data_IF_560050485273
#
_entry.id   IF_560050485273
#
_cell.length_a   1.000
_cell.length_b   1.000
_cell.length_c   1.000
_cell.angle_alpha   90.00
_cell.angle_beta   90.00
_cell.angle_gamma   90.00
#
_symmetry.space_group_name_H-M   'P 1'
#
loop_
_entity.id
_entity.type
_entity.pdbx_description
1 polymer ?
#
# COMPACT_ATOMS: atom_id res chain seq x y z
N UNK A 1 -21.79 27.77 17.06
CA UNK A 1 -20.73 26.60 17.03
C UNK A 1 -21.19 25.83 18.26
N UNK A 2 -21.71 24.99 18.42
CA UNK A 2 -21.36 23.65 19.07
C UNK A 2 -20.09 22.92 19.65
N UNK A 3 -19.69 22.59 20.61
CA UNK A 3 -18.39 22.03 20.80
C UNK A 3 -17.98 20.71 19.00
N UNK A 4 -19.10 20.43 19.08
CA UNK A 4 -19.06 19.42 17.62
C UNK A 4 -19.19 19.89 16.60
N UNK A 5 -19.40 21.03 16.54
CA UNK A 5 -19.12 22.08 15.12
C UNK A 5 -17.88 22.51 15.08
N UNK A 6 -17.22 22.74 16.30
CA UNK A 6 -16.04 23.22 16.27
C UNK A 6 -14.80 21.61 15.47
N UNK A 7 -14.90 20.86 16.24
CA UNK A 7 -14.16 19.74 16.45
C UNK A 7 -14.55 19.13 14.60
N UNK A 8 -15.61 19.18 14.07
CA UNK A 8 -15.96 18.88 13.02
C UNK A 8 -14.80 19.53 11.89
N UNK A 9 -15.33 20.66 11.94
CA UNK A 9 -14.50 22.48 11.15
C UNK A 9 -12.77 22.02 11.58
N UNK A 10 -12.42 21.70 12.72
CA UNK A 10 -10.97 21.43 12.69
C UNK A 10 -10.30 19.89 11.84
N UNK A 11 -11.03 18.82 12.05
CA UNK A 11 -11.13 17.59 11.63
C UNK A 11 -10.83 17.86 10.08
N UNK A 12 -11.73 18.87 9.56
CA UNK A 12 -12.26 19.37 7.76
C UNK A 12 -11.03 19.57 7.57
N UNK A 13 -10.40 21.00 8.28
CA UNK A 13 -8.93 21.98 8.06
C UNK A 13 -7.74 20.89 8.18
N UNK A 14 -7.84 20.33 9.29
CA UNK A 14 -6.43 19.22 8.96
C UNK A 14 -6.62 17.75 8.08
N UNK A 15 -7.58 17.24 7.20
CA UNK A 15 -7.65 16.92 6.38
C UNK A 15 -7.61 17.84 5.14
N UNK A 16 -8.30 18.52 4.95
CA UNK A 16 -7.64 19.45 3.55
C UNK A 16 -6.80 20.15 3.52
N UNK A 17 -5.19 20.81 4.88
CA UNK A 17 -4.17 20.87 5.03
C UNK A 17 -3.38 19.85 4.86
N UNK A 18 -3.42 18.61 5.08
CA UNK A 18 -2.67 17.28 4.55
C UNK A 18 -2.58 17.10 3.11
N UNK A 19 -4.10 17.09 2.52
CA UNK A 19 -4.11 16.87 1.21
C UNK A 19 -3.39 18.06 0.19
N UNK A 20 -3.25 19.51 0.53
CA UNK A 20 -2.51 20.46 0.00
C UNK A 20 -1.20 20.45 0.05
N UNK A 21 -0.80 19.82 1.36
CA UNK A 21 0.71 19.56 1.50
C UNK A 21 1.30 18.37 0.91
N UNK A 22 0.74 17.58 0.78
CA UNK A 22 1.27 16.25 0.55
C UNK A 22 1.90 15.60 1.25
N UNK A 23 2.39 16.05 2.15
CA UNK A 23 3.99 15.54 2.91
C UNK A 23 3.75 14.49 2.84
N UNK A 24 5.26 13.60 2.46
CA UNK A 24 5.39 11.96 2.52
C UNK A 24 5.05 11.18 3.27
N UNK A 25 4.62 10.12 3.43
CA UNK A 25 4.36 9.21 4.07
C UNK A 25 3.59 9.41 5.39
N UNK A 26 2.66 10.20 5.11
CA UNK A 26 1.58 10.62 6.01
C UNK A 26 -0.24 10.18 5.78
N UNK A 27 -0.71 9.34 6.99
CA UNK A 27 -2.21 9.09 6.82
C UNK A 27 -2.63 9.57 8.12
N UNK A 28 -3.85 10.93 7.61
CA UNK A 28 -4.81 10.80 8.78
C UNK A 28 -6.41 10.19 8.89
N UNK A 29 -6.65 9.89 9.64
CA UNK A 29 -7.64 9.32 9.76
C UNK A 29 -8.22 10.45 10.52
N UNK A 30 -9.93 10.76 10.37
CA UNK A 30 -10.59 11.72 11.29
C UNK A 30 -12.44 11.51 10.92
N UNK A 31 -12.86 12.25 11.71
CA UNK A 31 -14.46 11.93 11.69
C UNK A 31 -15.21 13.00 11.28
N UNK A 32 -15.60 12.69 10.42
CA UNK A 32 -15.91 13.76 9.21
C UNK A 32 -17.64 13.14 8.84
N UNK A 33 -19.08 13.75 9.38
CA UNK A 33 -20.12 13.50 8.95
C UNK A 33 -20.13 13.43 7.70
N UNK A 34 -21.35 12.71 6.76
CA UNK A 34 -20.87 12.26 4.79
C UNK A 34 -21.26 14.13 4.22
N UNK A 35 -21.97 14.67 4.76
CA UNK A 35 -22.41 15.68 3.82
C UNK A 35 -21.38 16.97 4.27
N UNK A 36 -20.38 16.76 5.29
CA UNK A 36 -19.21 17.63 5.67
C UNK A 36 -17.82 17.11 4.43
N UNK A 37 -17.42 15.56 4.44
CA UNK A 37 -16.77 14.96 3.63
C UNK A 37 -17.12 14.99 1.94
N UNK A 38 -18.40 15.47 1.79
CA UNK A 38 -18.48 15.55 0.18
C UNK A 38 -18.08 17.13 0.08
N UNK A 39 -18.34 18.04 0.80
CA UNK A 39 -17.72 19.03 1.07
C UNK A 39 -16.04 19.37 0.67
N UNK A 40 -15.26 18.45 1.53
CA UNK A 40 -13.82 18.06 1.36
C UNK A 40 -13.72 17.55 -0.06
N UNK A 41 -13.97 16.33 -0.30
CA UNK A 41 -14.27 15.91 -1.59
C UNK A 41 -14.41 17.02 -2.95
N UNK A 42 -14.96 17.96 -2.89
CA UNK A 42 -15.31 18.90 -4.25
C UNK A 42 -14.33 19.72 -3.79
N UNK A 43 -13.77 20.49 -2.66
CA UNK A 43 -12.78 21.06 -2.32
C UNK A 43 -11.42 20.48 -2.57
N UNK A 44 -11.23 19.07 -2.81
CA UNK A 44 -9.89 18.74 -2.96
C UNK A 44 -10.50 18.37 -4.65
N UNK A 45 -10.94 18.03 -5.40
CA UNK A 45 -11.11 18.05 -7.23
C UNK A 45 -10.66 19.71 -7.11
N UNK A 46 -11.25 20.32 -6.90
CA UNK A 46 -10.98 21.85 -7.16
C UNK A 46 -10.13 22.23 -7.17
N UNK A 47 -8.82 21.74 -5.96
CA UNK A 47 -7.57 21.96 -5.77
C UNK A 47 -6.65 21.33 -7.07
N UNK A 48 -7.59 19.92 -7.31
CA UNK A 48 -6.54 18.79 -8.20
C UNK A 48 -6.82 19.76 -9.52
N UNK A 49 -7.95 20.17 -9.81
CA UNK A 49 -8.14 21.21 -11.16
C UNK A 49 -7.12 21.99 -10.97
N UNK A 50 -7.10 23.20 -10.26
CA UNK A 50 -6.43 24.27 -10.56
C UNK A 50 -5.14 24.35 -10.36
N UNK A 51 -4.34 22.91 -10.08
CA UNK A 51 -2.92 22.91 -10.21
C UNK A 51 -2.65 21.69 -11.30
N UNK A 52 -3.62 21.76 -11.70
CA UNK A 52 -3.39 20.89 -13.34
C UNK A 52 -3.22 19.11 -13.30
N UNK A 53 -3.37 18.85 -11.71
CA UNK A 53 -3.37 17.25 -11.26
C UNK A 53 -4.54 16.59 -11.99
N UNK A 54 -4.46 15.36 -12.54
CA UNK A 54 -5.21 14.72 -12.92
C UNK A 54 -5.91 14.13 -11.77
N UNK A 55 -7.18 13.84 -12.52
CA UNK A 55 -8.33 12.76 -11.44
C UNK A 55 -7.77 11.58 -11.11
N UNK A 56 -7.06 11.08 -12.42
CA UNK A 56 -6.42 9.80 -12.01
C UNK A 56 -5.39 9.86 -11.28
N UNK A 57 -4.98 10.67 -10.82
CA UNK A 57 -3.45 11.13 -9.82
C UNK A 57 -3.95 10.18 -8.22
N UNK A 58 -3.51 9.15 -8.47
CA UNK A 58 -3.89 8.68 -7.21
C UNK A 58 -3.79 9.31 -5.73
N UNK A 59 -2.37 9.44 -5.71
CA UNK A 59 -1.61 10.40 -4.48
C UNK A 59 -1.78 11.97 -5.04
N UNK A 60 -1.73 12.72 -3.34
CA UNK A 60 -2.94 11.92 -2.33
C UNK A 60 -4.06 11.85 -2.84
N UNK A 61 -4.70 10.48 -1.95
CA UNK A 61 -5.93 9.98 -2.13
C UNK A 61 -6.91 10.43 -0.48
N UNK A 62 -8.21 10.45 -0.94
CA UNK A 62 -9.11 10.84 -0.17
C UNK A 62 -10.19 9.74 0.14
N UNK A 63 -10.32 8.43 1.02
CA UNK A 63 -11.18 7.42 1.38
C UNK A 63 -12.33 8.18 2.61
N UNK A 64 -13.53 7.47 2.70
CA UNK A 64 -14.20 7.47 3.57
C UNK A 64 -14.84 6.36 3.48
N UNK A 65 -15.35 6.02 5.10
CA UNK A 65 -15.99 4.96 5.48
C UNK A 65 -17.58 5.55 6.25
N UNK A 66 -18.56 4.73 5.47
CA UNK A 66 -19.52 5.78 5.80
C UNK A 66 -19.96 4.79 6.97
N UNK A 67 -19.55 4.23 7.28
CA UNK A 67 -20.08 2.89 8.90
C UNK A 67 -19.51 3.83 9.76
N UNK A 68 -18.41 4.11 9.78
CA UNK A 68 -17.55 4.97 11.03
C UNK A 68 -17.60 6.14 10.62
N UNK A 69 -17.63 6.81 9.97
CA UNK A 69 -17.84 8.43 9.63
C UNK A 69 -16.37 8.81 9.14
N UNK A 70 -15.36 7.76 8.94
CA UNK A 70 -14.36 8.15 9.13
C UNK A 70 -13.99 8.40 7.59
N UNK A 71 -13.61 9.80 7.40
CA UNK A 71 -12.18 10.31 6.41
C UNK A 71 -11.15 9.93 6.26
N UNK A 72 -10.31 9.65 5.54
CA UNK A 72 -8.82 9.01 5.51
C UNK A 72 -8.42 9.82 4.29
N UNK A 73 -7.24 10.42 4.70
CA UNK A 73 -6.39 10.89 3.97
C UNK A 73 -4.71 10.22 3.57
N UNK A 74 -4.38 9.99 2.69
CA UNK A 74 -3.29 9.25 2.21
C UNK A 74 -2.64 10.24 1.54
N UNK A 75 -0.92 10.26 1.58
CA UNK A 75 -0.22 11.10 1.24
C UNK A 75 1.01 10.25 -0.01
N UNK A 76 1.50 10.59 -0.35
CA UNK A 76 2.57 9.71 -1.37
C UNK A 76 2.92 8.48 -0.38
N UNK A 77 3.03 7.68 -0.44
CA UNK A 77 3.54 6.35 0.14
C UNK A 77 5.17 6.07 0.60
N UNK A 78 5.58 5.40 1.27
CA UNK A 78 7.04 4.76 1.24
C UNK A 78 6.73 3.69 0.05
N UNK A 79 8.28 3.84 -0.55
CA UNK A 79 8.72 3.11 -1.31
C UNK A 79 8.36 1.49 -0.99
N UNK A 80 8.70 0.90 0.59
CA UNK A 80 8.12 -0.34 0.70
C UNK A 80 6.43 -0.66 0.49
N UNK A 81 6.16 0.18 0.97
CA UNK A 81 4.69 0.27 1.12
C UNK A 81 4.25 0.06 -0.89
N UNK A 82 4.56 0.91 -1.72
CA UNK A 82 4.14 1.14 -3.16
C UNK A 82 4.67 -0.39 -3.73
N UNK A 83 6.42 -0.58 -3.71
CA UNK A 83 7.02 -1.60 -4.25
C UNK A 83 6.23 -3.01 -3.65
N UNK A 84 6.01 -3.14 -2.34
CA UNK A 84 5.21 -4.65 -1.86
C UNK A 84 3.81 -4.84 -2.60
N UNK A 85 3.11 -3.98 -2.86
CA UNK A 85 2.03 -4.09 -3.60
C UNK A 85 2.42 -4.07 -5.14
N UNK A 86 3.19 -3.35 -5.63
CA UNK A 86 3.47 -3.55 -6.79
C UNK A 86 4.07 -4.97 -7.34
N UNK A 87 5.24 -5.31 -6.33
CA UNK A 87 5.85 -6.44 -6.41
C UNK A 87 4.52 -7.87 -6.57
N UNK A 88 3.92 -8.08 -5.61
CA UNK A 88 2.65 -8.78 -5.54
C UNK A 88 2.03 -9.25 -6.87
N UNK A 89 1.64 -7.76 -7.14
CA UNK A 89 0.29 -7.79 -8.07
C UNK A 89 1.18 -8.24 -9.72
N UNK A 90 2.62 -7.82 -9.90
CA UNK A 90 3.24 -8.17 -11.04
C UNK A 90 3.56 -9.60 -11.27
N UNK A 91 3.99 -10.50 -10.09
CA UNK A 91 3.89 -11.94 -10.28
C UNK A 91 3.02 -12.52 -10.20
N UNK A 92 1.66 -12.08 -9.61
CA UNK A 92 0.56 -12.53 -9.63
C UNK A 92 -0.01 -12.51 -11.26
N UNK A 93 -0.32 -11.34 -11.68
CA UNK A 93 -0.30 -11.06 -13.04
C UNK A 93 0.47 -12.28 -14.23
N UNK A 94 1.82 -11.92 -14.19
CA UNK A 94 2.19 -12.59 -15.43
C UNK A 94 2.47 -14.50 -15.05
N UNK A 95 2.08 -14.82 -14.00
CA UNK A 95 1.78 -16.80 -13.65
C UNK A 95 0.41 -16.37 -14.25
N UNK A 96 -0.55 -15.55 -13.73
CA UNK A 96 -2.37 -15.74 -14.33
C UNK A 96 -2.02 -15.40 -16.15
N UNK A 97 -1.81 -14.78 -16.79
CA UNK A 97 -1.30 -14.67 -17.40
C UNK A 97 -0.69 -15.70 -18.69
N UNK A 98 0.65 -16.12 -17.80
CA UNK A 98 0.91 -17.73 -18.78
C UNK A 98 -0.01 -18.64 -18.81
N UNK A 99 -0.40 -18.88 -17.35
CA UNK A 99 -1.54 -20.09 -17.19
C UNK A 99 -2.79 -20.09 -18.02
N UNK A 100 -3.32 -18.75 -18.04
CA UNK A 100 -4.16 -18.92 -19.26
C UNK A 100 -4.01 -18.41 -20.84
N UNK A 101 -2.78 -18.60 -20.89
CA UNK A 101 -2.27 -18.56 -22.32
C UNK A 101 -2.20 -19.66 -23.08
N UNK A 102 -2.14 -20.82 -21.72
CA UNK A 102 -2.19 -22.23 -22.26
C UNK A 102 -3.30 -22.98 -22.37
N UNK A 103 -4.37 -22.58 -21.21
CA UNK A 103 -5.66 -23.29 -20.10
C UNK A 103 -6.67 -22.72 -21.03
N UNK A 104 -6.58 -20.85 -20.98
CA UNK A 104 -7.95 -20.46 -21.76
C UNK A 104 -7.30 -19.48 -22.58
N UNK A 105 -6.96 -19.19 -23.35
CA UNK A 105 -6.01 -18.31 -24.48
C UNK A 105 -6.90 -16.84 -24.41
N UNK A 106 -8.54 -17.33 -24.74
CA UNK A 106 -9.62 -16.54 -25.39
C UNK A 106 -9.63 -15.48 -24.04
N UNK A 107 -9.48 -15.86 -22.65
CA UNK A 107 -9.60 -15.31 -21.26
C UNK A 107 -8.88 -13.98 -21.03
N UNK A 108 -7.49 -14.94 -21.08
CA UNK A 108 -6.23 -13.91 -21.01
C UNK A 108 -6.42 -12.24 -20.69
N UNK A 109 -7.20 -11.70 -21.37
CA UNK A 109 -7.24 -9.87 -21.29
C UNK A 109 -8.69 -9.84 -20.41
N UNK A 110 -9.47 -10.70 -19.87
CA UNK A 110 -10.32 -10.43 -19.01
C UNK A 110 -10.00 -9.83 -17.37
N UNK A 111 -8.74 -10.32 -17.23
CA UNK A 111 -7.88 -10.20 -16.09
C UNK A 111 -7.11 -8.82 -16.00
N UNK A 112 -7.24 -7.84 -15.26
CA UNK A 112 -6.58 -6.64 -15.07
C UNK A 112 -5.95 -6.28 -14.05
N UNK A 113 -5.22 -5.62 -14.30
CA UNK A 113 -4.55 -4.79 -12.59
C UNK A 113 -5.32 -3.75 -12.55
N UNK A 114 -5.64 -3.15 -11.17
CA UNK A 114 -6.43 -2.46 -10.78
C UNK A 114 -5.20 -1.15 -9.91
N UNK A 115 -5.23 -0.25 -10.07
CA UNK A 115 -4.47 0.73 -9.51
C UNK A 115 -4.94 2.24 -9.15
N UNK A 116 -6.20 2.73 -10.09
CA UNK A 116 -6.25 3.95 -9.84
C UNK A 116 -7.52 4.64 -10.07
N UNK A 117 -8.60 3.77 -9.51
CA UNK A 117 -9.94 3.98 -9.63
C UNK A 117 -10.48 3.74 -8.15
N UNK A 118 -10.52 5.30 -7.66
CA UNK A 118 -11.43 5.18 -5.99
C UNK A 118 -12.63 4.42 -6.52
N UNK A 119 -13.11 3.50 -5.32
CA UNK A 119 -14.40 2.49 -5.55
C UNK A 119 -15.43 2.91 -4.90
N UNK A 120 -16.96 3.11 -5.46
CA UNK A 120 -17.75 3.30 -4.45
C UNK A 120 -18.67 2.08 -3.90
N UNK A 121 -17.88 2.64 -2.69
CA UNK A 121 -18.46 1.07 -1.68
C UNK A 121 -20.20 0.74 -1.62
N UNK A 122 -20.73 -0.65 -1.57
CA UNK A 122 -21.97 -0.65 -1.47
C UNK A 122 -22.07 -1.38 -0.38
N UNK A 123 -24.32 -1.70 -0.20
CA UNK A 123 -24.11 -2.70 1.20
C UNK A 123 -24.42 -1.47 2.49
N UNK A 124 -23.75 -1.94 3.82
CA UNK A 124 -23.62 -1.24 4.53
C UNK A 124 -22.77 -0.09 4.80
N UNK A 125 -22.01 -0.30 3.34
CA UNK A 125 -21.06 1.23 3.42
C UNK A 125 -21.74 1.92 2.55
N UNK A 126 -22.50 2.05 2.39
CA UNK A 126 -23.33 2.86 1.06
C UNK A 126 -22.84 4.25 1.16
N UNK A 127 -22.07 5.29 0.27
CA UNK A 127 -21.59 6.39 0.00
C UNK A 127 -19.91 6.27 0.72
N UNK A 128 -19.77 4.83 1.35
CA UNK A 128 -18.02 5.51 1.44
C UNK A 128 -17.56 5.05 -0.20
N UNK A 129 -16.59 5.57 0.29
CA UNK A 129 -14.96 5.12 -1.13
C UNK A 129 -13.83 5.43 -0.80
N UNK A 130 -13.20 4.06 -1.40
CA UNK A 130 -11.97 3.93 -1.48
C UNK A 130 -11.12 3.20 -2.36
N UNK A 131 -9.81 3.49 -1.90
CA UNK A 131 -8.95 2.88 -3.74
C UNK A 131 -8.16 2.01 -2.49
N UNK A 132 -7.82 0.57 -3.60
CA UNK A 132 -7.34 -0.57 -2.98
C UNK A 132 -5.47 0.23 -3.53
N UNK A 133 -4.41 -0.54 -3.07
CA UNK A 133 -3.15 -0.16 -2.84
C UNK A 133 -2.85 -0.82 -4.27
N UNK A 134 -3.21 -2.29 -4.61
CA UNK A 134 -3.23 -2.51 -5.45
C UNK A 134 -4.24 -4.10 -5.61
N UNK A 135 -4.26 -4.68 -6.88
CA UNK A 135 -5.70 -5.39 -6.81
C UNK A 135 -5.69 -5.73 -8.82
N UNK A 136 -7.33 -6.80 -8.53
CA UNK A 136 -6.95 -7.43 -9.50
C UNK A 136 -9.09 -7.06 -10.21
N UNK A 137 -8.83 -6.68 -11.48
CA UNK A 137 -10.75 -6.46 -11.86
C UNK A 137 -10.68 -7.58 -13.23
N UNK A 138 -11.99 -8.18 -12.89
CA UNK A 138 -12.45 -8.92 -14.57
C UNK A 138 -13.60 -8.38 -15.37
N UNK A 139 -12.71 -8.04 -15.98
CA UNK A 139 -13.23 -6.52 -17.44
C UNK A 139 -14.88 -7.99 -18.02
N UNK A 140 -15.47 -7.84 -18.14
CA UNK A 140 -16.63 -8.22 -19.20
C UNK A 140 -16.52 -7.49 -20.27
N UNK A 141 -16.99 -8.75 -21.30
CA UNK A 141 -17.12 -8.15 -22.85
C UNK A 141 -17.82 -6.87 -23.10
N UNK A 142 -18.76 -6.10 -21.79
CA UNK A 142 -19.45 -5.05 -21.95
C UNK A 142 -18.52 -3.75 -21.36
N UNK A 143 -17.33 -3.62 -20.66
CA UNK A 143 -16.33 -2.77 -20.06
C UNK A 143 -16.48 -2.74 -18.70
N UNK A 144 -17.34 -3.21 -17.98
CA UNK A 144 -18.17 -3.21 -16.58
C UNK A 144 -16.77 -4.07 -16.22
N UNK A 145 -15.99 -3.44 -15.34
CA UNK A 145 -14.99 -4.10 -14.38
C UNK A 145 -15.57 -4.44 -12.75
N UNK A 146 -15.17 -5.69 -12.82
CA UNK A 146 -15.45 -5.84 -11.26
C UNK A 146 -14.19 -6.41 -10.72
N UNK A 147 -13.88 -5.77 -9.27
CA UNK A 147 -12.64 -6.14 -8.19
C UNK A 147 -12.87 -7.41 -7.70
N UNK A 148 -12.09 -8.28 -7.85
CA UNK A 148 -12.30 -9.54 -7.47
C UNK A 148 -11.20 -9.77 -6.58
N UNK A 149 -10.19 -8.88 -6.72
CA UNK A 149 -9.01 -9.08 -5.49
C UNK A 149 -8.61 -7.80 -5.21
N UNK A 150 -8.30 -7.32 -3.98
CA UNK A 150 -8.07 -5.88 -3.24
C UNK A 150 -6.54 -6.31 -2.52
N UNK A 151 -5.47 -5.15 -2.65
CA UNK A 151 -4.17 -5.74 -2.07
C UNK A 151 -4.34 -4.11 -1.18
N UNK A 152 -4.13 -4.27 0.22
CA UNK A 152 -3.70 -3.14 1.25
C UNK A 152 -2.79 -3.92 2.07
N UNK A 153 -1.65 -2.70 2.09
CA UNK A 153 0.13 -2.50 2.65
C UNK A 153 -0.39 -1.92 4.05
N UNK A 154 -0.16 -2.27 5.00
CA UNK A 154 0.46 -1.23 6.38
C UNK A 154 1.75 -1.39 6.37
N UNK A 155 2.16 -0.03 6.15
CA UNK A 155 3.81 -0.08 7.08
C UNK A 155 3.49 1.05 8.53
N UNK A 156 2.71 2.42 8.63
CA UNK A 156 2.49 3.38 8.97
C UNK A 156 1.08 2.97 9.60
N UNK A 157 -0.08 1.98 9.05
CA UNK A 157 -1.00 1.97 9.05
C UNK A 157 -1.05 1.08 10.46
N UNK A 158 -2.04 0.96 11.25
CA UNK A 158 -2.59 -0.22 12.55
C UNK A 158 -3.02 -1.36 11.72
N UNK A 159 -2.99 -2.33 12.00
CA UNK A 159 -3.41 -3.86 11.77
C UNK A 159 -4.88 -3.53 11.73
N UNK A 160 -5.24 -2.90 12.87
CA UNK A 160 -6.76 -2.83 13.10
C UNK A 160 -7.34 -1.93 11.92
N UNK A 161 -7.23 -1.11 11.21
CA UNK A 161 -7.28 -0.47 9.97
C UNK A 161 -7.46 -1.31 9.13
N UNK A 162 -6.49 -1.71 8.66
CA UNK A 162 -6.62 -3.19 7.83
C UNK A 162 -7.40 -3.98 7.46
N UNK A 163 -7.76 -4.16 9.04
CA UNK A 163 -8.78 -4.95 9.17
C UNK A 163 -10.70 -4.15 8.72
N UNK A 164 -10.31 -3.25 8.77
CA UNK A 164 -12.02 -2.43 8.58
C UNK A 164 -11.97 -2.57 6.84
N UNK A 165 -10.50 -1.99 6.27
CA UNK A 165 -10.55 -1.81 4.74
C UNK A 165 -10.73 -3.05 4.36
N UNK A 166 -10.54 -4.42 4.94
CA UNK A 166 -11.04 -5.66 4.80
C UNK A 166 -12.16 -5.67 4.91
N UNK A 167 -13.10 -5.27 6.05
CA UNK A 167 -14.27 -5.37 5.68
C UNK A 167 -15.22 -4.17 4.36
N UNK A 168 -14.46 -3.25 4.53
CA UNK A 168 -15.39 -2.40 3.01
C UNK A 168 -15.38 -3.51 1.72
N UNK A 169 -14.24 -4.15 1.34
CA UNK A 169 -14.01 -5.15 0.67
C UNK A 169 -14.77 -5.83 0.21
N UNK A 170 -14.95 -6.87 1.34
CA UNK A 170 -15.06 -7.88 1.58
C UNK A 170 -16.94 -7.64 1.57
N UNK A 171 -17.14 -7.00 2.41
CA UNK A 171 -18.67 -6.50 3.23
C UNK A 171 -19.26 -5.53 2.17
N UNK A 172 -19.00 -4.50 1.29
CA UNK A 172 -19.43 -3.68 1.02
C UNK A 172 -18.90 -3.90 -0.87
N UNK A 173 -17.94 -4.31 -1.40
CA UNK A 173 -17.88 -4.54 -2.76
C UNK A 173 -18.00 -6.34 -3.23
N UNK A 174 -18.63 -6.96 -2.34
CA UNK A 174 -18.30 -8.59 -2.37
C UNK A 174 -16.42 -8.61 -3.84
N UNK A 175 -15.62 -8.07 -3.12
CA UNK A 175 -14.50 -8.66 -3.41
C UNK A 175 -14.12 -10.23 -3.20
N UNK A 176 -13.73 -11.17 -3.82
CA UNK A 176 -13.43 -12.67 -3.50
C UNK A 176 -12.25 -13.03 -2.54
N UNK A 177 -10.91 -11.88 -2.76
CA UNK A 177 -9.91 -12.09 -1.87
C UNK A 177 -9.59 -11.10 -1.46
N UNK A 178 -9.04 -10.44 -0.28
CA UNK A 178 -8.24 -9.26 0.29
C UNK A 178 -7.11 -9.83 0.49
N UNK A 179 -6.07 -9.29 0.29
CA UNK A 179 -4.60 -9.47 0.76
C UNK A 179 -4.16 -8.61 1.89
N UNK A 180 -3.46 -8.56 2.74
CA UNK A 180 -3.25 -7.56 3.81
C UNK A 180 -1.39 -8.04 3.93
N UNK A 181 -0.68 -7.11 3.09
CA UNK A 181 0.61 -6.64 3.48
C UNK A 181 0.97 -5.91 4.76
N UNK A 182 1.70 -6.90 5.98
CA UNK A 182 1.49 -6.24 6.86
C UNK A 182 2.96 -6.18 7.41
N UNK A 183 3.41 -4.76 7.51
CA UNK A 183 5.35 -4.68 8.09
C UNK A 183 5.25 -3.86 9.15
N UNK A 184 5.80 -3.93 10.97
CA UNK A 184 5.96 -3.30 11.99
C UNK A 184 7.44 -2.57 11.34
N UNK A 185 7.38 -1.62 11.41
CA UNK A 185 8.77 -0.67 11.63
C UNK A 185 9.27 -0.25 13.16
N UNK A 186 10.44 -0.66 13.24
CA UNK A 186 10.89 0.20 14.43
C UNK A 186 12.24 0.75 14.88
N UNK A 187 12.65 1.66 15.12
CA UNK A 187 11.72 3.03 15.21
C UNK A 187 11.01 3.47 14.22
N UNK A 188 9.77 4.17 14.24
CA UNK A 188 9.16 4.84 13.24
C UNK A 188 10.41 5.72 12.78
N UNK A 189 10.30 5.99 11.72
CA UNK A 189 10.99 7.36 11.19
C UNK A 189 10.59 8.68 11.52
N UNK A 190 11.90 9.41 12.11
CA UNK A 190 11.68 10.72 12.68
C UNK A 190 12.48 11.41 11.72
N UNK A 191 12.56 12.75 11.41
CA UNK A 191 13.29 13.90 11.20
C UNK A 191 14.39 13.76 11.96
N UNK A 192 15.54 13.86 11.89
CA UNK A 192 17.05 14.41 12.99
C UNK A 192 15.92 15.64 13.36
N UNK A 193 16.55 15.85 14.56
CA UNK A 193 16.62 17.14 15.44
C UNK A 193 17.33 17.82 15.34
N UNK A 194 18.84 17.40 15.08
CA UNK A 194 20.33 18.14 15.02
C UNK A 194 20.55 18.45 13.45
N UNK A 195 20.55 19.67 13.53
CA UNK A 195 21.42 19.94 11.66
C UNK A 195 22.97 19.49 11.94
N UNK A 196 23.17 18.76 10.41
CA UNK A 196 24.18 18.25 10.02
C UNK A 196 25.33 19.42 9.84
N UNK A 197 26.36 20.03 10.38
CA UNK A 197 26.90 21.09 10.20
C UNK A 197 28.43 21.04 9.68
N UNK A 198 28.64 19.49 8.86
CA UNK A 198 30.08 19.01 7.85
C UNK A 198 29.49 18.47 6.40
N UNK A 199 28.47 19.01 5.88
CA UNK A 199 28.12 18.57 4.53
C UNK A 199 29.16 19.24 3.49
N UNK A 200 30.11 18.06 2.83
CA UNK A 200 30.83 19.00 2.06
C UNK A 200 30.29 19.36 0.60
N UNK A 201 29.24 19.03 0.43
CA UNK A 201 28.14 19.01 -0.88
C UNK A 201 26.82 17.88 -1.13
N UNK A 202 26.24 18.11 -1.50
CA UNK A 202 24.96 17.37 -1.83
C UNK A 202 25.15 15.80 -2.23
N UNK A 203 25.73 16.20 -3.28
CA UNK A 203 25.54 15.03 -4.36
C UNK A 203 26.87 14.04 -3.65
N UNK A 204 28.16 14.66 -2.81
CA UNK A 204 28.96 13.97 -2.61
C UNK A 204 28.48 13.02 -1.42
N UNK A 205 27.35 13.74 -0.57
CA UNK A 205 26.77 12.51 0.44
C UNK A 205 25.91 11.95 0.31
N UNK A 206 24.85 12.40 -0.82
CA UNK A 206 24.10 11.14 -1.52
C UNK A 206 25.01 10.03 -1.63
N UNK A 207 26.02 9.82 -2.73
CA UNK A 207 26.81 8.86 -2.70
C UNK A 207 27.24 8.28 -1.55
N UNK A 208 27.96 8.89 -1.01
CA UNK A 208 28.71 8.39 0.58
C UNK A 208 27.50 7.69 1.13
N UNK A 209 25.87 8.42 1.16
CA UNK A 209 25.16 7.55 1.75
C UNK A 209 24.52 6.07 1.05
N UNK A 210 24.04 6.58 -0.03
CA UNK A 210 23.97 5.83 -0.78
C UNK A 210 24.97 4.29 -0.52
N UNK A 211 26.43 4.51 -0.89
CA UNK A 211 27.36 3.81 -0.39
C UNK A 211 27.30 2.93 1.03
N UNK A 212 27.26 3.55 1.88
CA UNK A 212 26.94 3.14 3.68
C UNK A 212 25.55 2.57 3.23
N UNK A 213 24.67 2.41 2.80
CA UNK A 213 23.42 1.60 2.84
C UNK A 213 23.46 0.37 2.00
N UNK A 214 24.42 0.12 0.50
CA UNK A 214 24.94 -0.94 0.02
C UNK A 214 25.60 -2.08 1.03
N UNK A 215 26.79 -1.47 1.70
CA UNK A 215 27.46 -1.61 2.64
C UNK A 215 26.21 -2.89 3.74
N UNK A 216 25.42 -2.30 4.20
CA UNK A 216 24.76 -2.74 5.02
C UNK A 216 23.70 -3.81 4.63
N UNK A 217 22.89 -3.06 3.77
CA UNK A 217 21.80 -3.54 2.87
C UNK A 217 23.02 -5.36 2.62
N UNK A 218 24.10 -5.68 1.95
CA UNK A 218 24.37 -6.53 1.63
C UNK A 218 24.53 -7.27 2.90
N UNK A 219 24.99 -7.48 3.93
CA UNK A 219 25.67 -7.46 5.09
C UNK A 219 24.23 -8.18 5.86
N UNK A 220 23.12 -7.34 5.62
CA UNK A 220 21.95 -7.22 6.74
C UNK A 220 21.01 -8.67 5.88
N UNK A 221 21.14 -8.58 4.36
CA UNK A 221 20.59 -10.34 3.27
C UNK A 221 21.41 -11.08 3.53
N UNK A 222 22.85 -11.10 4.08
CA UNK A 222 23.36 -12.33 4.18
C UNK A 222 23.13 -12.88 5.39
N UNK A 223 22.73 -12.31 6.51
CA UNK A 223 21.83 -12.88 8.09
C UNK A 223 20.76 -12.79 7.69
N UNK A 224 19.78 -12.41 6.62
CA UNK A 224 18.16 -12.45 6.87
C UNK A 224 17.82 -11.36 7.93
N UNK A 225 18.37 -10.52 7.75
CA UNK A 225 18.48 -9.47 8.94
C UNK A 225 17.91 -8.28 8.29
N UNK A 226 16.71 -7.88 8.66
CA UNK A 226 15.70 -6.64 7.65
C UNK A 226 15.73 -5.20 9.09
N UNK A 227 16.47 -4.79 8.41
CA UNK A 227 17.43 -3.25 9.14
C UNK A 227 18.02 -3.17 10.16
N UNK A 228 17.56 -2.24 10.75
CA UNK A 228 17.43 -0.61 10.64
C UNK A 228 18.43 -0.26 9.70
N UNK A 229 18.29 0.68 9.23
CA UNK A 229 19.31 1.59 8.03
C UNK A 229 19.98 3.12 8.45
N UNK A 230 21.01 2.94 9.26
CA UNK A 230 21.23 3.99 9.49
C UNK A 230 22.62 4.98 8.76
N UNK A 231 22.34 5.83 9.10
CA UNK A 231 23.62 7.05 7.91
C UNK A 231 23.60 8.03 8.91
N UNK A 232 24.79 8.85 9.51
CA UNK A 232 25.53 9.89 10.62
C UNK A 232 24.74 9.81 11.18
N UNK A 233 24.71 8.14 12.42
CA UNK A 233 24.31 8.27 13.75
C UNK A 233 22.29 8.39 13.87
N UNK A 234 21.91 8.18 12.66
CA UNK A 234 20.49 8.80 12.79
C UNK A 234 20.04 7.38 12.13
N UNK A 235 18.72 6.94 12.46
CA UNK A 235 18.08 5.82 11.43
C UNK A 235 16.83 6.30 10.53
N UNK A 236 17.41 5.83 9.35
CA UNK A 236 16.91 6.64 8.22
C UNK A 236 15.09 5.60 7.74
N UNK A 237 15.65 4.31 8.24
CA UNK A 237 14.38 3.15 8.29
C UNK A 237 14.59 2.41 9.76
N UNK A 238 13.83 2.52 10.15
CA UNK A 238 13.54 1.40 11.32
C UNK A 238 14.31 -0.21 10.95
N UNK A 239 14.19 -0.80 11.99
CA UNK A 239 14.35 -2.67 11.49
C UNK A 239 12.74 -2.90 11.37
N UNK A 240 12.77 -4.03 10.33
CA UNK A 240 11.08 -4.42 10.23
C UNK A 240 11.17 -5.77 11.27
N UNK A 241 10.47 -5.09 12.38
CA UNK A 241 10.45 -6.66 13.25
C UNK A 241 9.48 -7.49 13.27
N UNK A 242 8.79 -7.33 12.64
CA UNK A 242 7.71 -8.29 11.81
C UNK A 242 7.07 -7.84 10.47
N UNK A 243 7.49 -8.67 9.64
CA UNK A 243 6.53 -8.73 8.28
C UNK A 243 5.56 -10.12 8.06
N UNK A 244 4.06 -9.99 7.69
CA UNK A 244 3.13 -11.01 7.13
C UNK A 244 2.08 -10.34 6.71
N UNK A 245 1.83 -11.59 5.51
CA UNK A 245 0.97 -11.46 4.76
C UNK A 245 -0.42 -11.91 5.06
N UNK A 246 -1.69 -11.57 5.25
CA UNK A 246 -3.04 -12.34 5.23
C UNK A 246 -3.80 -12.20 3.80
N UNK A 247 -4.29 -13.45 3.70
CA UNK A 247 -5.23 -13.74 2.61
C UNK A 247 -6.36 -14.32 3.30
N UNK A 248 -7.61 -12.89 2.67
CA UNK A 248 -8.64 -13.30 3.80
C UNK A 248 -9.47 -13.68 2.77
N UNK A 249 -11.13 -13.98 2.75
CA UNK A 249 -12.17 -14.56 2.23
C UNK A 249 -13.14 -14.29 3.02
N UNK A 250 -14.47 -14.21 2.51
CA UNK A 250 -15.56 -14.34 3.72
C UNK A 250 -15.73 -15.70 4.46
N UNK A 251 -15.53 -15.21 5.57
CA UNK A 251 -15.73 -15.91 6.70
C UNK A 251 -14.24 -16.79 7.00
N UNK A 252 -13.37 -16.96 6.64
CA UNK A 252 -11.83 -17.37 6.17
C UNK A 252 -10.71 -17.00 6.35
N UNK A 253 -9.19 -16.76 6.51
CA UNK A 253 -8.26 -16.18 6.23
C UNK A 253 -7.13 -16.91 6.95
N UNK A 254 -5.98 -17.24 5.72
CA UNK A 254 -5.02 -17.72 5.72
C UNK A 254 -4.07 -16.39 6.97
N UNK A 255 -2.67 -17.03 7.39
CA UNK A 255 -2.06 -15.53 7.75
C UNK A 255 -0.22 -16.79 7.39
N UNK A 256 0.43 -15.68 7.24
CA UNK A 256 2.00 -16.26 6.46
C UNK A 256 2.67 -15.38 6.77
N UNK A 257 3.74 -15.74 8.28
CA UNK A 257 4.97 -15.23 8.70
C UNK A 257 6.04 -15.10 7.88
N UNK A 258 6.63 -13.75 7.99
CA UNK A 258 7.81 -13.64 6.60
C UNK A 258 8.73 -13.51 7.61
N UNK A 259 8.45 -12.04 8.33
CA UNK A 259 9.94 -11.67 9.09
C UNK A 259 9.65 -11.75 10.64
N UNK A 260 9.71 -12.40 12.01
CA UNK A 260 9.90 -12.16 13.00
C UNK A 260 11.28 -12.05 13.58
N UNK A 261 10.75 -10.78 14.70
CA UNK A 261 11.95 -9.92 15.60
C UNK A 261 13.32 -9.59 14.62
N UNK A 262 12.95 -8.98 13.70
CA UNK A 262 14.15 -8.51 12.20
C UNK A 262 15.02 -9.88 11.54
N UNK A 263 14.17 -11.11 11.94
CA UNK A 263 14.56 -11.89 10.26
C UNK A 263 13.98 -12.57 10.04
N UNK A 264 14.22 -13.05 8.91
CA UNK A 264 13.60 -13.45 7.96
C UNK A 264 13.30 -15.04 8.61
N UNK A 265 12.31 -15.68 8.29
CA UNK A 265 11.76 -17.59 8.61
C UNK A 265 12.99 -18.08 7.80
N UNK A 266 12.96 -19.20 7.89
CA UNK A 266 13.95 -20.46 7.77
C UNK A 266 13.03 -20.58 6.35
N UNK A 267 13.94 -21.46 5.33
CA UNK A 267 13.82 -21.43 4.07
C UNK A 267 12.39 -22.02 4.13
N UNK A 268 12.36 -23.45 4.52
CA UNK A 268 11.99 -24.10 5.04
C UNK A 268 10.03 -23.72 5.27
N UNK A 269 10.55 -22.28 6.27
CA UNK A 269 9.41 -22.13 7.06
C UNK A 269 8.61 -20.91 6.22
N UNK A 270 9.55 -19.93 5.14
CA UNK A 270 8.46 -19.45 4.34
C UNK A 270 7.55 -20.44 2.96
N UNK A 271 6.17 -19.85 2.94
CA UNK A 271 5.39 -20.17 2.04
C UNK A 271 5.93 -19.85 0.65
N UNK A 272 5.38 -20.99 -0.30
CA UNK A 272 5.61 -21.14 -1.70
C UNK A 272 4.27 -20.59 -2.19
N UNK A 273 3.47 -20.19 -1.46
CA UNK A 273 2.26 -19.72 -2.10
C UNK A 273 1.27 -19.14 -1.02
N UNK A 274 0.62 -18.44 -1.35
CA UNK A 274 -0.42 -17.72 -0.20
C UNK A 274 -1.78 -18.46 -0.43
N UNK A 275 -2.24 -19.07 -0.99
CA UNK A 275 -3.52 -19.95 -1.43
C UNK A 275 -4.12 -19.83 -2.18
N UNK A 276 -3.94 -18.65 -3.14
CA UNK A 276 -4.56 -17.97 -4.39
C UNK A 276 -4.52 -19.01 -5.05
N UNK A 277 -5.79 -19.02 -5.91
CA UNK A 277 -6.32 -19.68 -7.20
C UNK A 277 -6.88 -19.13 -8.13
N UNK A 278 -6.61 -19.85 -9.69
CA UNK A 278 -7.28 -19.08 -10.96
C UNK A 278 -8.55 -18.69 -10.35
N UNK A 279 -9.09 -19.47 -9.70
CA UNK A 279 -10.28 -18.87 -9.36
C UNK A 279 -11.04 -18.00 -9.15
N UNK A 280 -9.81 -17.40 -8.07
CA UNK A 280 -10.46 -16.06 -7.51
C UNK A 280 -10.52 -15.42 -8.28
N UNK A 281 -10.12 -14.73 -9.28
CA UNK A 281 -9.71 -13.44 -10.23
C UNK A 281 -10.88 -13.57 -11.08
N UNK A 282 -12.19 -14.68 -11.05
CA UNK A 282 -13.17 -14.51 -11.66
C UNK A 282 -14.84 -14.38 -10.72
N UNK A 283 -15.77 -13.85 -11.44
CA UNK A 283 -17.10 -13.87 -10.80
C UNK A 283 -17.59 -15.33 -11.02
N UNK A 284 -17.99 -15.74 -9.98
CA UNK A 284 -18.79 -17.16 -9.96
C UNK A 284 -19.45 -17.98 -11.01
N UNK A 285 -20.14 -17.16 -11.63
CA UNK A 285 -20.72 -17.47 -13.11
C UNK A 285 -19.94 -17.56 -14.20
N UNK A 286 -19.10 -16.37 -14.59
CA UNK A 286 -17.57 -16.36 -15.25
C UNK A 286 -16.75 -17.69 -15.26
N UNK A 287 -16.24 -18.22 -13.76
CA UNK A 287 -15.64 -18.76 -13.54
C UNK A 287 -16.05 -20.01 -14.09
N UNK A 288 -17.21 -20.98 -13.67
CA UNK A 288 -18.14 -21.76 -14.18
C UNK A 288 -18.43 -22.09 -15.89
N UNK A 289 -18.66 -20.88 -16.31
CA UNK A 289 -18.55 -20.96 -17.60
C UNK A 289 -17.18 -20.88 -18.31
N UNK A 290 -16.09 -20.76 -17.89
CA UNK A 290 -14.73 -21.01 -18.37
C UNK A 290 -14.41 -22.27 -18.39
N UNK A 291 -14.92 -22.57 -17.61
CA UNK A 291 -14.38 -24.46 -17.79
C UNK A 291 -12.82 -24.46 -17.81
N UNK A 292 -12.29 -24.04 -16.82
CA UNK A 292 -10.63 -24.02 -16.61
C UNK A 292 -10.62 -24.86 -15.31
N UNK A 293 -9.60 -25.57 -15.73
CA UNK A 293 -8.83 -26.34 -14.49
C UNK A 293 -8.36 -25.29 -13.18
N UNK A 294 -9.03 -25.47 -12.16
CA UNK A 294 -8.21 -24.45 -11.06
C UNK A 294 -6.86 -24.78 -10.31
N UNK A 295 -6.34 -23.98 -10.32
CA UNK A 295 -4.77 -23.51 -9.86
C UNK A 295 -4.13 -23.10 -9.41
N UNK A 296 -3.32 -23.47 -8.25
CA UNK A 296 -2.69 -22.75 -7.52
C UNK A 296 -1.76 -21.68 -7.98
N UNK A 297 -1.59 -20.13 -7.53
CA UNK A 297 -0.82 -18.99 -7.51
C UNK A 297 0.52 -19.40 -6.83
N UNK A 298 1.60 -19.71 -7.61
CA UNK A 298 2.91 -19.48 -6.41
C UNK A 298 3.26 -18.24 -5.87
N UNK A 299 3.83 -18.29 -4.69
CA UNK A 299 4.29 -16.87 -4.24
C UNK A 299 5.80 -17.44 -3.77
N UNK A 300 7.08 -16.72 -4.55
CA UNK A 300 8.38 -16.26 -4.29
C UNK A 300 8.45 -15.89 -2.81
N UNK A 301 8.52 -15.73 -1.47
CA UNK A 301 8.76 -15.85 -0.55
C UNK A 301 9.51 -14.92 -0.19
N UNK A 302 11.02 -15.59 -0.85
CA UNK A 302 12.16 -14.95 -1.04
C UNK A 302 12.62 -13.70 -1.70
N UNK A 303 11.70 -13.73 -3.29
CA UNK A 303 12.47 -13.02 -3.72
C UNK A 303 11.40 -11.52 -3.55
N UNK A 304 10.17 -11.90 -2.96
CA UNK A 304 9.33 -10.79 -2.23
C UNK A 304 10.17 -9.96 -1.21
N UNK A 305 10.92 -10.88 -0.11
CA UNK A 305 11.64 -10.10 0.57
C UNK A 305 13.15 -9.41 0.06
N UNK A 306 13.59 -9.94 -0.81
CA UNK A 306 14.85 -9.37 -1.46
C UNK A 306 14.30 -8.15 -1.96
N UNK A 307 12.55 -7.99 -2.36
CA UNK A 307 12.19 -6.70 -3.32
C UNK A 307 12.33 -5.60 -2.42
N UNK A 308 11.74 -6.34 -0.65
CA UNK A 308 11.26 -5.25 0.16
C UNK A 308 12.57 -5.01 1.15
N UNK A 309 13.66 -5.26 0.43
CA UNK A 309 15.03 -4.70 1.59
C UNK A 309 15.27 -3.46 0.19
N UNK A 310 15.20 -4.16 -1.29
CA UNK A 310 15.85 -3.07 -1.99
C UNK A 310 14.98 -1.89 -1.86
N UNK A 311 13.97 -2.06 -1.69
CA UNK A 311 12.44 -1.11 -1.27
C UNK A 311 13.08 -0.37 -0.23
N UNK A 312 13.39 -0.85 1.41
CA UNK A 312 14.13 -0.38 2.36
C UNK A 312 15.36 0.49 2.38
N UNK A 313 16.04 0.32 1.12
CA UNK A 313 17.20 0.85 1.22
C UNK A 313 16.54 2.17 0.20
N UNK A 314 16.40 1.86 -0.87
CA UNK A 314 15.46 3.57 -1.15
C UNK A 314 15.10 4.58 -0.58
N UNK A 315 13.69 3.97 0.75
CA UNK A 315 13.20 4.86 1.49
C UNK A 315 13.96 5.44 2.43
N UNK A 316 15.11 5.00 2.62
CA UNK A 316 16.59 5.35 3.37
C UNK A 316 17.11 6.44 2.61
N UNK A 317 17.44 6.35 1.42
CA UNK A 317 18.05 7.79 0.58
C UNK A 317 16.78 8.83 0.54
N UNK A 318 16.08 8.61 -0.28
CA UNK A 318 15.08 9.38 -0.55
C UNK A 318 14.60 10.30 0.94
N UNK A 319 14.32 9.67 2.34
CA UNK A 319 14.29 10.22 3.57
C UNK A 319 15.58 11.18 3.46
N UNK A 320 16.39 10.57 3.50
CA UNK A 320 18.11 11.74 3.21
C UNK A 320 18.01 12.67 2.83
N UNK A 321 17.90 12.75 1.12
CA UNK A 321 17.70 13.59 0.08
C UNK A 321 16.65 15.23 0.54
N UNK A 322 15.24 14.38 1.09
CA UNK A 322 14.32 14.84 1.39
C UNK A 322 14.82 15.97 3.04
N UNK A 323 15.20 15.34 3.89
CA UNK A 323 16.21 16.17 5.17
C UNK A 323 16.85 17.07 4.12
N UNK A 324 17.89 16.94 2.95
CA UNK A 324 18.75 17.77 2.99
C UNK A 324 18.42 19.35 2.08
N UNK A 325 17.13 18.47 1.25
CA UNK A 325 16.45 20.09 0.83
C UNK A 325 15.83 19.88 1.35
N UNK A 326 14.51 20.36 2.12
CA UNK A 326 13.41 20.58 2.91
C UNK A 326 14.39 21.50 4.47
N UNK A 327 15.07 20.46 5.46
CA UNK A 327 15.64 21.08 6.64
C UNK A 327 16.93 22.02 6.23
N UNK A 328 17.77 21.61 5.87
CA UNK A 328 19.25 22.06 5.20
C UNK A 328 18.64 23.28 4.15
N UNK A 329 18.20 23.31 3.21
CA UNK A 329 17.96 23.84 2.08
C UNK A 329 19.06 24.43 0.93
N UNK A 330 19.59 22.93 1.10
CA UNK A 330 20.58 22.62 0.12
C UNK A 330 20.51 22.44 -1.34
N UNK A 331 20.16 22.76 -2.15
CA UNK A 331 20.23 22.43 -3.74
C UNK A 331 21.60 22.28 -4.45
#
# INVERSE_FOLDING_TARGET
>A
MTATDSEVLSNYNKAFTLLKENTPEQRLDVQLPYETFLQLDQAFSELKSAEGISEDQRYPSLGYNSVTQTATVVTCPSYVHEGAASWIERKIINYVEDYLSTHSPHTVGHIRECRSTTQSIGGEYIGGRKEPDGGFIYKTRFGTGKLMIAIEVGTSESYGKLLEDKDMWINGKGVNVVILICFEESPRFRNPDTRYTDIAGVDAEKEAMAQSLAETVEANIARGYYGPHEYRGHTWIGELNKAFIEVWRQGSHDTFDLIQDGFALAHDELPDTLNLRISDFYPHDAWQAANIEDNDIPFDSAEFLDSVVDSMGLVAQFRFELYLHEKLRLH
#
